data_IF_745725278406
#
_entry.id   IF_745725278406
#
_cell.length_a   1.000
_cell.length_b   1.000
_cell.length_c   1.000
_cell.angle_alpha   90.00
_cell.angle_beta   90.00
_cell.angle_gamma   90.00
#
_symmetry.space_group_name_H-M   'P 1'
#
loop_
_entity.id
_entity.type
_entity.pdbx_description
1 polymer ?
#
# COMPACT_ATOMS: atom_id res chain seq x y z
N UNK A 1 18.38 -11.85 -8.08
CA UNK A 1 18.53 -10.77 -6.94
C UNK A 1 17.62 -11.63 -6.20
N UNK A 2 18.18 -11.84 -5.06
CA UNK A 2 17.36 -12.60 -3.94
C UNK A 2 16.93 -11.57 -2.94
N UNK A 3 15.59 -10.82 -3.06
CA UNK A 3 15.08 -10.33 -2.69
C UNK A 3 14.07 -10.94 -1.54
N UNK A 4 15.01 -10.49 -0.16
CA UNK A 4 14.50 -11.10 0.96
C UNK A 4 13.61 -10.27 0.96
N UNK A 5 11.57 -10.65 1.04
CA UNK A 5 10.83 -10.11 1.64
C UNK A 5 10.12 -10.93 3.03
N UNK A 6 9.41 -10.28 4.04
CA UNK A 6 9.76 -10.84 5.26
C UNK A 6 7.97 -11.73 5.14
N UNK A 7 7.67 -12.62 6.06
CA UNK A 7 6.24 -12.87 6.03
C UNK A 7 5.09 -11.95 6.47
N UNK A 8 5.36 -11.03 7.19
CA UNK A 8 4.62 -9.97 7.44
C UNK A 8 4.03 -8.91 5.61
N UNK A 9 5.15 -9.12 4.54
CA UNK A 9 4.89 -8.19 3.61
C UNK A 9 3.81 -8.98 2.76
N UNK A 10 4.12 -10.77 3.28
CA UNK A 10 3.53 -11.64 2.32
C UNK A 10 1.88 -11.47 2.60
N UNK A 11 1.87 -11.76 4.37
CA UNK A 11 0.71 -11.26 4.75
C UNK A 11 -0.29 -10.11 4.50
N UNK A 12 0.73 -9.23 4.54
CA UNK A 12 -0.31 -8.12 4.04
C UNK A 12 -0.48 -7.68 2.88
N UNK A 13 0.13 -8.15 1.61
CA UNK A 13 -0.33 -8.90 0.49
C UNK A 13 -1.90 -9.91 0.28
N UNK A 14 -1.61 -10.38 1.14
CA UNK A 14 -2.61 -11.83 1.40
C UNK A 14 -4.12 -11.43 1.60
N UNK A 15 -3.55 -10.62 2.70
CA UNK A 15 -5.39 -9.72 3.71
C UNK A 15 -5.54 -8.75 2.88
N UNK A 16 -5.23 -7.94 2.34
CA UNK A 16 -5.23 -6.27 1.74
C UNK A 16 -5.63 -6.35 0.27
N UNK A 17 -4.88 -7.53 -0.79
CA UNK A 17 -5.08 -7.51 -1.97
C UNK A 17 -5.40 -8.92 -2.45
N UNK A 18 -4.98 -9.90 -1.67
CA UNK A 18 -5.43 -11.53 -1.95
C UNK A 18 -4.64 -12.04 -3.00
N UNK A 19 -3.73 -11.12 -2.79
CA UNK A 19 -2.71 -12.02 -3.82
C UNK A 19 -1.00 -12.30 -2.85
N UNK A 20 -0.81 -13.18 -3.42
CA UNK A 20 0.97 -13.70 -3.00
C UNK A 20 2.43 -12.95 -3.55
N UNK A 21 3.32 -12.89 -2.55
CA UNK A 21 4.30 -12.09 -3.45
C UNK A 21 4.46 -12.42 -4.70
N UNK A 22 4.47 -13.71 -5.25
CA UNK A 22 5.32 -14.58 -6.30
C UNK A 22 4.22 -13.73 -7.64
N UNK A 23 2.95 -13.98 -7.49
CA UNK A 23 1.51 -13.32 -8.20
C UNK A 23 1.70 -11.74 -8.09
N UNK A 24 1.80 -11.43 -7.31
CA UNK A 24 2.58 -9.81 -7.49
C UNK A 24 3.87 -9.64 -8.74
N UNK A 25 5.02 -9.86 -8.05
CA UNK A 25 6.32 -9.65 -8.79
C UNK A 25 6.09 -10.57 -10.10
N UNK A 26 5.28 -11.22 -10.51
CA UNK A 26 4.98 -12.14 -11.64
C UNK A 26 4.02 -11.35 -13.12
N UNK A 27 3.10 -10.28 -12.32
CA UNK A 27 2.37 -9.46 -12.94
C UNK A 27 2.96 -7.80 -12.91
N UNK A 28 3.53 -7.10 -13.99
CA UNK A 28 3.27 -5.70 -13.82
C UNK A 28 2.13 -5.18 -13.40
N UNK A 29 0.68 -5.54 -14.62
CA UNK A 29 -0.43 -4.40 -13.93
C UNK A 29 -0.40 -4.53 -12.91
N UNK A 30 -0.77 -6.40 -12.51
CA UNK A 30 -1.06 -6.57 -10.86
C UNK A 30 -0.16 -5.70 -10.08
N UNK A 31 0.80 -5.46 -10.18
CA UNK A 31 1.48 -4.07 -9.20
C UNK A 31 1.26 -3.04 -9.36
N UNK A 32 1.36 -2.20 -10.31
CA UNK A 32 0.84 -1.30 -11.10
C UNK A 32 -0.76 -0.91 -10.12
N UNK A 33 -1.69 -1.77 -10.43
CA UNK A 33 -2.83 -1.49 -9.80
C UNK A 33 -2.49 -1.62 -7.88
N UNK A 34 -2.32 -2.73 -7.56
CA UNK A 34 -1.60 -2.24 -5.53
C UNK A 34 -1.18 -0.90 -5.59
N UNK A 35 0.14 -0.44 -6.20
CA UNK A 35 0.26 0.87 -5.87
C UNK A 35 -0.23 1.87 -5.88
N UNK A 36 -1.00 1.96 -7.20
CA UNK A 36 -1.80 2.69 -7.39
C UNK A 36 -2.76 2.77 -6.16
N UNK A 37 -3.43 1.63 -6.05
CA UNK A 37 -4.13 1.92 -4.90
C UNK A 37 -3.67 2.44 -3.15
N UNK A 38 -2.78 1.98 -3.21
CA UNK A 38 -1.33 2.43 -2.01
C UNK A 38 -1.37 3.98 -2.07
N UNK A 39 -1.09 4.18 -2.93
CA UNK A 39 -0.78 5.87 -2.95
C UNK A 39 -2.10 6.64 -3.24
N UNK A 40 -3.26 6.10 -3.50
CA UNK A 40 -4.52 6.83 -3.08
C UNK A 40 -4.83 7.12 -1.72
N UNK A 41 -4.74 5.78 -0.75
CA UNK A 41 -4.70 5.41 0.17
C UNK A 41 -3.71 6.83 1.48
N UNK A 42 -2.58 6.67 0.79
CA UNK A 42 -1.56 7.46 1.77
C UNK A 42 -2.23 9.11 0.91
N UNK A 43 -2.13 9.62 -0.01
CA UNK A 43 -3.02 10.58 -0.37
C UNK A 43 -4.02 11.40 0.71
N UNK A 44 -5.40 9.85 0.54
CA UNK A 44 -6.37 10.38 1.69
C UNK A 44 -5.64 10.46 3.39
N UNK A 45 -4.97 9.54 3.56
CA UNK A 45 -4.60 9.84 4.80
C UNK A 45 -3.69 10.92 5.11
N UNK A 46 -3.21 11.74 4.23
CA UNK A 46 -2.26 13.19 4.42
C UNK A 46 -3.55 13.81 4.20
N UNK A 47 -4.81 13.85 3.46
CA UNK A 47 -5.60 15.67 3.31
C UNK A 47 -6.08 14.68 4.94
N UNK A 48 -6.29 13.73 5.33
CA UNK A 48 -6.68 13.36 6.89
C UNK A 48 -6.15 14.46 8.04
N UNK A 49 -4.78 14.15 7.76
CA UNK A 49 -3.94 14.44 8.77
C UNK A 49 -3.87 15.82 8.45
N UNK A 50 -3.64 16.70 7.62
CA UNK A 50 -3.81 18.20 7.36
C UNK A 50 -5.24 18.77 7.67
N UNK A 51 -6.27 18.40 7.72
CA UNK A 51 -7.70 18.45 8.03
C UNK A 51 -7.74 18.54 9.65
N UNK A 52 -6.98 17.88 10.30
CA UNK A 52 -6.84 17.44 11.85
C UNK A 52 -6.16 18.64 12.47
N UNK A 53 -4.76 18.96 12.17
CA UNK A 53 -3.74 19.79 12.42
C UNK A 53 -4.60 21.12 12.07
N UNK A 54 -4.84 21.55 11.10
CA UNK A 54 -5.80 23.05 10.72
C UNK A 54 -7.39 22.92 11.69
N UNK A 55 -7.93 22.05 12.16
CA UNK A 55 -8.62 22.38 13.25
C UNK A 55 -8.08 22.22 14.75
N UNK A 56 -6.82 21.83 14.85
CA UNK A 56 -6.22 21.80 15.87
C UNK A 56 -5.35 23.40 16.18
N UNK A 57 -5.18 23.78 15.03
CA UNK A 57 -4.40 25.23 15.17
C UNK A 57 -4.88 26.32 15.19
N UNK A 58 -5.90 26.12 15.63
CA UNK A 58 -7.26 27.33 15.98
C UNK A 58 -7.55 27.53 17.31
#
# INVERSE_FOLDING_TARGET
>A
MRLSYTSEMEKGLQQRHGVSYAEYESSLDKRLQIERERTKEHDACNQLVQSIQSHTSS
#
